data_IF_287088619902
#
_entry.id   IF_287088619902
#
_cell.length_a   1.000
_cell.length_b   1.000
_cell.length_c   1.000
_cell.angle_alpha   90.00
_cell.angle_beta   90.00
_cell.angle_gamma   90.00
#
_symmetry.space_group_name_H-M   'P 1'
#
loop_
_entity.id
_entity.type
_entity.pdbx_description
1 polymer ?
#
# COMPACT_ATOMS: atom_id res chain seq x y z
N UNK A 1 4.69 -19.77 -25.30
CA UNK A 1 3.64 -18.90 -26.03
C UNK A 1 2.42 -18.42 -25.97
N UNK A 2 1.93 -18.66 -24.59
CA UNK A 2 0.38 -17.73 -24.33
C UNK A 2 0.86 -16.94 -23.65
N UNK A 3 1.84 -16.59 -23.61
CA UNK A 3 1.88 -14.98 -22.29
C UNK A 3 1.53 -13.83 -23.29
N UNK A 4 2.05 -13.69 -24.71
CA UNK A 4 2.17 -12.97 -25.50
C UNK A 4 0.58 -12.26 -26.01
N UNK A 5 -0.29 -13.10 -26.18
CA UNK A 5 -1.22 -12.74 -27.15
C UNK A 5 -2.40 -12.28 -26.09
N UNK A 6 -2.03 -12.36 -24.68
CA UNK A 6 -3.10 -11.43 -23.80
C UNK A 6 -2.73 -9.86 -23.89
N UNK A 7 -1.73 -9.27 -24.48
CA UNK A 7 -1.51 -8.05 -24.56
C UNK A 7 -1.77 -7.54 -26.03
N UNK A 8 -2.21 -7.95 -26.83
CA UNK A 8 -2.66 -7.77 -27.66
C UNK A 8 -3.94 -7.26 -27.97
N UNK A 9 -4.65 -6.55 -27.32
CA UNK A 9 -6.06 -5.64 -27.31
C UNK A 9 -5.60 -4.97 -28.66
N UNK A 10 -6.82 -5.58 -29.44
CA UNK A 10 -7.13 -4.20 -30.71
C UNK A 10 -6.64 -2.76 -30.48
N UNK A 11 -5.63 -2.36 -31.23
CA UNK A 11 -5.38 -0.87 -30.61
C UNK A 11 -6.82 -0.10 -30.75
N UNK A 12 -7.10 0.62 -29.74
CA UNK A 12 -8.10 1.16 -30.20
C UNK A 12 -7.72 2.56 -30.55
N UNK A 13 -8.89 2.99 -31.73
CA UNK A 13 -9.21 4.21 -32.06
C UNK A 13 -8.37 5.28 -31.22
N UNK A 14 -7.49 6.89 -32.36
CA UNK A 14 -8.15 7.31 -31.03
C UNK A 14 -9.09 8.20 -30.89
N UNK A 15 -10.12 8.29 -31.43
CA UNK A 15 -11.38 8.92 -31.28
C UNK A 15 -12.30 7.74 -29.87
N UNK A 16 -11.67 6.39 -29.85
CA UNK A 16 -11.75 5.71 -28.78
C UNK A 16 -11.22 6.31 -27.54
N UNK A 17 -9.79 6.41 -27.80
CA UNK A 17 -9.22 6.25 -26.47
C UNK A 17 -9.87 7.99 -25.99
N UNK A 18 -10.10 9.05 -26.61
CA UNK A 18 -10.50 10.57 -26.30
C UNK A 18 -11.83 10.11 -25.81
N UNK A 19 -12.67 9.60 -25.86
CA UNK A 19 -13.98 9.37 -25.42
C UNK A 19 -13.89 8.54 -24.07
N UNK A 20 -13.05 7.47 -23.78
CA UNK A 20 -12.75 6.60 -22.76
C UNK A 20 -12.20 7.58 -21.75
N UNK A 21 -11.14 8.64 -21.84
CA UNK A 21 -10.38 9.26 -21.62
C UNK A 21 -11.74 10.27 -20.73
N UNK A 22 -12.37 10.95 -21.48
CA UNK A 22 -13.25 11.59 -21.04
C UNK A 22 -14.42 11.09 -20.19
N UNK A 23 -14.73 9.99 -20.16
CA UNK A 23 -15.77 9.10 -19.29
C UNK A 23 -15.22 8.67 -17.96
N UNK A 24 -13.40 8.34 -18.23
CA UNK A 24 -12.97 8.60 -16.99
C UNK A 24 -12.53 9.40 -16.13
N UNK A 25 -12.59 10.87 -17.11
CA UNK A 25 -11.66 12.06 -16.39
C UNK A 25 -12.15 12.34 -14.79
N UNK A 26 -13.56 12.25 -14.36
CA UNK A 26 -13.73 12.21 -13.54
C UNK A 26 -13.45 11.61 -12.47
N UNK A 27 -12.97 10.04 -12.56
CA UNK A 27 -12.71 8.91 -11.92
C UNK A 27 -11.39 9.64 -11.51
N UNK A 28 -10.43 9.60 -12.60
CA UNK A 28 -9.18 10.45 -12.60
C UNK A 28 -8.70 11.62 -11.67
N UNK A 29 -9.64 12.59 -11.32
CA UNK A 29 -9.73 13.86 -10.54
C UNK A 29 -9.26 13.69 -9.65
N UNK A 30 -10.38 12.26 -8.97
CA UNK A 30 -10.25 11.89 -7.24
C UNK A 30 -8.62 11.67 -6.88
N UNK A 31 -7.76 10.90 -7.41
CA UNK A 31 -6.14 10.80 -7.03
C UNK A 31 -5.26 12.21 -7.19
N UNK A 32 -6.12 12.82 -8.00
CA UNK A 32 -5.30 14.33 -8.22
C UNK A 32 -5.25 15.22 -7.10
N UNK A 33 -7.25 15.33 -6.33
CA UNK A 33 -7.42 16.02 -5.58
C UNK A 33 -6.66 15.32 -4.61
N UNK A 34 -6.83 13.96 -4.02
CA UNK A 34 -5.77 13.17 -2.62
C UNK A 34 -4.56 13.57 -2.46
N UNK A 35 -3.86 13.19 -3.59
CA UNK A 35 -2.41 13.23 -3.89
C UNK A 35 -2.19 14.84 -4.10
N UNK A 36 -2.32 15.66 -4.72
CA UNK A 36 -2.54 17.06 -4.66
C UNK A 36 -2.79 18.07 -3.76
N UNK A 37 -3.95 17.54 -2.84
CA UNK A 37 -3.98 18.30 -1.30
C UNK A 37 -3.52 17.82 -0.36
N UNK A 38 -2.80 17.02 -0.36
CA UNK A 38 -1.93 16.44 0.80
C UNK A 38 -0.66 16.48 0.66
N UNK A 39 -0.25 16.57 -0.38
CA UNK A 39 1.27 16.94 -0.79
C UNK A 39 1.84 18.63 -0.94
N UNK A 40 0.33 19.36 -1.74
CA UNK A 40 -0.11 20.70 -1.35
C UNK A 40 -0.15 21.22 -0.21
N UNK A 41 -0.21 20.44 0.98
CA UNK A 41 -0.73 20.77 2.67
C UNK A 41 -1.72 21.65 2.80
N UNK A 42 -2.61 21.07 2.08
CA UNK A 42 -4.26 21.38 1.56
C UNK A 42 -4.90 20.93 3.11
N UNK A 43 -4.62 19.55 2.98
CA UNK A 43 -5.41 18.66 3.47
C UNK A 43 -4.37 17.33 4.83
N UNK A 44 -4.63 17.31 5.12
CA UNK A 44 -4.31 15.92 6.29
C UNK A 44 -4.78 14.48 5.36
N UNK A 45 -4.48 13.03 5.67
CA UNK A 45 -4.26 12.26 4.73
C UNK A 45 -5.49 11.78 5.66
N UNK A 46 -6.39 12.21 6.75
CA UNK A 46 -7.61 11.68 7.46
C UNK A 46 -8.60 12.47 6.80
N UNK A 47 -8.23 14.30 6.26
CA UNK A 47 -9.27 15.03 5.54
C UNK A 47 -9.13 14.51 3.94
N UNK A 48 -8.28 14.55 3.41
CA UNK A 48 -8.32 14.01 2.26
C UNK A 48 -8.95 12.66 2.05
N UNK A 49 -9.01 12.24 2.72
CA UNK A 49 -10.07 10.29 2.67
C UNK A 49 -11.13 10.48 3.09
N UNK A 50 -11.57 12.16 3.89
CA UNK A 50 -13.41 12.63 3.31
C UNK A 50 -13.65 12.78 2.77
N UNK A 51 -12.99 14.00 2.20
CA UNK A 51 -12.97 14.83 0.65
C UNK A 51 -13.38 13.44 -0.10
N UNK A 52 -12.53 12.51 -0.55
CA UNK A 52 -12.44 11.74 -1.55
C UNK A 52 -14.33 11.00 -1.43
N UNK A 53 -14.85 10.81 -0.22
CA UNK A 53 -15.75 10.04 -0.18
C UNK A 53 -16.84 11.22 -0.31
N UNK A 54 -16.85 12.01 -0.54
CA UNK A 54 -17.92 12.95 -0.77
C UNK A 54 -17.65 13.83 -2.13
N UNK A 55 -16.45 13.20 -2.85
CA UNK A 55 -15.97 13.88 -4.23
C UNK A 55 -16.96 12.26 -4.59
N UNK A 56 -16.68 11.32 -4.21
CA UNK A 56 -17.13 9.92 -4.92
C UNK A 56 -18.57 9.94 -5.23
N UNK A 57 -19.10 10.27 -3.79
CA UNK A 57 -20.64 10.61 -3.97
C UNK A 57 -21.04 11.25 -5.02
N UNK A 58 -20.25 12.22 -4.69
CA UNK A 58 -21.01 13.75 -5.95
C UNK A 58 -21.28 13.07 -7.02
N UNK A 59 -20.20 12.60 -7.95
CA UNK A 59 -19.60 12.09 -8.89
C UNK A 59 -20.54 11.00 -9.55
N UNK A 60 -20.54 9.71 -8.75
CA UNK A 60 -21.14 8.82 -8.42
C UNK A 60 -23.12 8.99 -8.88
N UNK A 61 -23.55 9.84 -7.76
CA UNK A 61 -24.55 9.85 -7.86
C UNK A 61 -25.27 10.91 -9.48
N UNK A 62 -24.71 12.35 -8.88
CA UNK A 62 -25.10 12.92 -10.15
C UNK A 62 -24.11 13.11 -11.43
N UNK A 63 -23.29 12.55 -11.47
CA UNK A 63 -21.97 12.79 -12.98
C UNK A 63 -22.17 11.35 -14.10
N UNK A 64 -21.97 10.25 -13.10
CA UNK A 64 -22.13 8.76 -13.75
C UNK A 64 -23.47 8.77 -13.42
N UNK A 65 -24.14 8.86 -12.39
CA UNK A 65 -25.95 8.46 -11.98
C UNK A 65 -25.84 6.56 -11.71
N UNK A 66 -24.93 6.10 -11.88
CA UNK A 66 -24.71 4.88 -11.22
C UNK A 66 -24.89 4.60 -10.00
N UNK A 67 -24.62 5.50 -8.77
CA UNK A 67 -25.37 5.02 -7.78
C UNK A 67 -26.74 5.42 -7.38
N UNK A 68 -27.25 4.51 -6.65
CA UNK A 68 -29.05 4.34 -6.41
C UNK A 68 -29.03 4.76 -4.88
N UNK A 69 -30.07 5.19 -4.47
CA UNK A 69 -30.01 6.17 -2.95
C UNK A 69 -30.50 4.14 -2.29
N UNK A 70 -30.71 3.24 -2.76
CA UNK A 70 -30.55 2.10 -2.30
C UNK A 70 -29.38 1.33 -2.28
N UNK A 71 -28.37 1.51 -2.99
CA UNK A 71 -27.38 1.16 -3.15
C UNK A 71 -26.29 1.92 -2.01
N UNK A 72 -26.53 3.08 -1.32
CA UNK A 72 -25.82 4.05 -0.70
C UNK A 72 -26.35 3.16 0.77
N UNK A 73 -27.25 3.05 0.64
CA UNK A 73 -27.35 1.33 2.27
C UNK A 73 -26.35 0.59 1.93
N UNK A 74 -26.10 0.07 0.93
CA UNK A 74 -25.15 -1.57 1.05
C UNK A 74 -23.86 -1.03 0.87
N UNK A 75 -23.62 0.32 0.85
CA UNK A 75 -22.43 1.07 0.21
C UNK A 75 -21.90 1.06 2.03
N UNK A 76 -22.98 2.08 2.97
CA UNK A 76 -22.59 1.98 4.05
C UNK A 76 -22.55 0.73 4.99
N UNK A 77 -23.14 -0.11 4.99
CA UNK A 77 -22.94 -1.33 5.78
C UNK A 77 -21.63 -2.09 5.23
N UNK A 78 -21.21 -2.20 3.68
CA UNK A 78 -20.45 -2.84 3.25
C UNK A 78 -19.06 -1.95 3.87
N UNK A 79 -19.15 -0.96 3.86
CA UNK A 79 -17.91 0.16 4.84
C UNK A 79 -18.18 -0.02 5.99
N UNK A 80 -18.95 -0.39 6.57
CA UNK A 80 -19.24 -0.13 8.22
C UNK A 80 -18.59 -1.33 8.51
N UNK A 81 -18.66 -2.97 8.21
CA UNK A 81 -17.87 -4.04 7.90
C UNK A 81 -16.91 -4.54 8.15
N UNK A 82 -16.29 -3.63 6.66
CA UNK A 82 -14.83 -3.53 6.69
C UNK A 82 -14.34 -2.56 7.60
N UNK A 83 -14.64 -1.55 7.97
CA UNK A 83 -14.02 -0.65 8.87
C UNK A 83 -14.00 -1.48 10.55
N UNK A 84 -15.38 -2.15 11.02
CA UNK A 84 -15.77 -2.85 11.73
C UNK A 84 -14.80 -4.01 11.93
N UNK A 85 -14.13 -4.75 11.26
CA UNK A 85 -13.23 -5.58 10.92
C UNK A 85 -11.97 -5.28 11.24
N UNK A 86 -11.37 -4.03 10.64
CA UNK A 86 -9.94 -3.34 10.83
C UNK A 86 -9.99 -2.91 12.17
N UNK A 87 -10.58 -2.28 13.05
CA UNK A 87 -10.94 -1.91 14.13
C UNK A 87 -10.68 -2.87 15.30
N UNK A 88 -11.19 -3.71 14.87
CA UNK A 88 -11.39 -5.44 15.95
C UNK A 88 -9.21 -5.86 15.97
N UNK A 89 -9.23 -5.60 14.26
CA UNK A 89 -7.44 -5.56 14.35
C UNK A 89 -6.95 -5.31 15.41
N UNK A 90 -6.60 -3.79 15.11
CA UNK A 90 -6.01 -2.78 15.47
C UNK A 90 -5.84 -2.80 17.06
N UNK A 91 -7.63 -3.16 17.59
CA UNK A 91 -7.71 -3.40 19.12
C UNK A 91 -6.66 -4.53 19.45
N UNK A 92 -6.92 -5.38 18.54
CA UNK A 92 -6.10 -7.05 18.92
C UNK A 92 -4.90 -7.06 19.27
N UNK A 93 -3.88 -5.76 17.64
CA UNK A 93 -2.91 -5.97 17.73
C UNK A 93 -1.90 -4.67 18.59
N UNK A 94 -2.99 -3.93 19.20
CA UNK A 94 -2.87 -2.89 20.24
C UNK A 94 -2.63 -3.95 21.83
N UNK A 95 -3.34 -4.93 22.26
CA UNK A 95 -3.49 -5.63 23.10
C UNK A 95 -2.23 -6.62 22.86
N UNK A 96 -2.01 -7.05 21.64
CA UNK A 96 -0.63 -8.17 21.59
C UNK A 96 0.63 -7.46 22.12
N UNK A 97 0.50 -6.16 21.06
CA UNK A 97 1.67 -5.30 21.62
C UNK A 97 1.76 -4.98 22.78
N UNK A 98 1.05 -4.66 23.57
CA UNK A 98 0.99 -4.62 25.14
C UNK A 98 1.90 -5.78 25.90
N UNK A 99 1.11 -6.75 25.50
CA UNK A 99 1.48 -8.25 26.47
C UNK A 99 2.68 -8.43 25.89
N UNK A 100 3.87 -8.26 24.67
CA UNK A 100 4.33 -8.03 24.27
C UNK A 100 5.47 -7.13 25.28
N UNK A 101 5.28 -6.47 25.30
CA UNK A 101 6.08 -5.20 25.73
C UNK A 101 6.18 -5.58 27.61
N UNK A 102 5.12 -6.04 28.49
CA UNK A 102 4.86 -6.40 29.28
C UNK A 102 5.74 -7.91 29.75
N UNK A 103 5.81 -8.06 29.37
CA UNK A 103 6.40 -9.58 29.26
C UNK A 103 7.83 -9.95 28.65
N UNK A 104 8.11 -8.47 28.55
CA UNK A 104 9.33 -8.41 28.00
C UNK A 104 10.12 -9.16 26.50
N UNK A 105 9.07 -9.94 25.60
CA UNK A 105 9.12 -10.45 24.44
C UNK A 105 9.67 -9.57 23.55
N UNK A 106 9.33 -8.29 23.34
CA UNK A 106 9.57 -6.89 22.46
C UNK A 106 11.07 -6.85 22.51
N UNK A 107 11.65 -6.83 24.02
CA UNK A 107 13.28 -6.36 24.59
C UNK A 107 13.94 -7.85 24.24
N UNK A 108 13.43 -8.99 24.00
CA UNK A 108 14.35 -10.32 23.70
C UNK A 108 14.32 -10.04 22.55
N UNK A 109 13.32 -10.11 21.52
CA UNK A 109 13.12 -9.49 20.41
C UNK A 109 14.41 -8.86 19.49
N UNK A 110 14.16 -7.75 20.53
CA UNK A 110 15.22 -6.58 19.96
C UNK A 110 16.65 -6.89 20.09
N UNK A 111 16.72 -7.39 21.05
CA UNK A 111 18.35 -8.26 21.50
C UNK A 111 19.00 -8.93 20.68
N UNK A 112 18.05 -9.93 20.48
CA UNK A 112 18.40 -11.13 19.16
C UNK A 112 18.51 -10.78 18.25
N UNK A 113 17.63 -9.75 17.89
CA UNK A 113 17.95 -9.19 16.49
C UNK A 113 19.57 -7.89 16.47
N UNK A 114 19.20 -7.29 17.31
CA UNK A 114 20.97 -6.61 17.30
C UNK A 114 22.08 -7.63 17.40
N UNK A 115 21.99 -8.84 18.43
CA UNK A 115 22.74 -9.42 18.21
C UNK A 115 22.98 -10.40 16.81
N UNK A 116 22.27 -10.47 15.92
CA UNK A 116 22.47 -11.29 14.80
C UNK A 116 22.64 -10.68 14.02
N UNK A 117 22.02 -8.96 13.68
CA UNK A 117 22.29 -8.52 12.68
C UNK A 117 23.82 -7.67 12.54
N UNK A 118 24.59 -7.67 13.86
CA UNK A 118 25.69 -6.73 13.79
C UNK A 118 26.03 -5.14 13.14
N UNK A 119 25.18 -5.15 12.58
CA UNK A 119 24.73 -3.78 11.85
C UNK A 119 23.96 -3.42 11.00
N UNK A 120 23.33 -2.14 10.71
CA UNK A 120 22.58 -1.99 9.84
C UNK A 120 22.11 -2.05 8.73
N UNK A 121 23.02 -2.64 8.12
CA UNK A 121 22.67 -3.18 6.87
C UNK A 121 21.92 -4.68 6.56
N UNK A 122 22.46 -5.57 7.65
CA UNK A 122 22.03 -7.11 7.69
C UNK A 122 20.74 -6.87 8.96
N UNK A 123 20.15 -6.00 9.73
CA UNK A 123 19.03 -5.75 9.63
C UNK A 123 18.38 -5.31 8.92
N UNK A 124 18.11 -4.59 7.94
CA UNK A 124 17.53 -3.96 6.99
C UNK A 124 17.28 -5.33 6.39
N UNK A 125 18.10 -6.06 5.82
CA UNK A 125 18.26 -7.39 4.80
C UNK A 125 17.71 -7.98 5.93
N UNK A 126 17.17 -8.50 7.41
CA UNK A 126 16.23 -9.46 8.18
C UNK A 126 14.54 -8.53 8.09
N UNK A 127 14.51 -7.41 7.71
CA UNK A 127 13.59 -6.90 8.50
C UNK A 127 12.28 -6.88 6.52
N UNK A 128 13.60 -6.55 5.31
CA UNK A 128 12.89 -6.98 4.33
C UNK A 128 12.54 -8.98 4.36
N UNK A 129 13.20 -9.43 4.43
CA UNK A 129 12.71 -11.15 4.20
C UNK A 129 11.61 -11.47 5.17
N UNK A 130 11.81 -10.53 6.56
CA UNK A 130 10.35 -11.08 7.27
C UNK A 130 9.09 -9.98 6.96
N UNK A 131 8.75 -8.87 6.34
CA UNK A 131 8.24 -8.30 5.97
C UNK A 131 7.39 -8.96 4.83
N UNK A 132 8.16 -9.46 3.81
CA UNK A 132 8.05 -10.08 2.72
C UNK A 132 7.33 -11.10 2.63
N UNK A 133 8.10 -12.25 3.93
CA UNK A 133 7.45 -13.36 4.07
C UNK A 133 5.76 -12.86 4.71
N UNK A 134 5.84 -12.14 5.71
CA UNK A 134 4.87 -11.86 6.56
C UNK A 134 3.75 -10.97 5.42
N UNK A 135 3.61 -10.04 4.39
CA UNK A 135 3.31 -9.51 3.55
C UNK A 135 2.40 -10.52 2.29
N UNK A 136 3.14 -11.87 2.16
CA UNK A 136 2.76 -12.93 1.52
C UNK A 136 1.02 -13.40 2.08
N UNK A 137 1.57 -13.65 3.54
CA UNK A 137 0.10 -14.31 4.33
C UNK A 137 -0.71 -13.67 4.93
N UNK A 138 -0.35 -11.91 4.96
CA UNK A 138 -1.51 -10.96 6.00
C UNK A 138 -1.20 -9.91 5.50
N UNK A 139 -2.31 -9.37 5.65
CA UNK A 139 -2.61 -8.08 4.77
C UNK A 139 -1.38 -6.93 5.71
N UNK A 140 -0.80 -5.65 4.78
CA UNK A 140 -0.25 -4.88 4.81
C UNK A 140 -0.18 -4.40 6.41
N UNK A 141 -1.94 -3.67 6.72
CA UNK A 141 -2.49 -2.99 7.70
C UNK A 141 -1.88 -3.93 9.15
N UNK A 142 -2.60 -5.06 9.01
CA UNK A 142 -2.26 -6.25 9.91
C UNK A 142 -0.77 -6.49 10.42
N UNK A 143 0.17 -6.58 9.51
CA UNK A 143 1.41 -6.92 9.84
C UNK A 143 2.10 -5.96 10.00
N UNK A 144 1.70 -4.42 9.89
CA UNK A 144 2.79 -3.56 10.15
C UNK A 144 2.39 -3.22 12.03
N UNK A 145 0.96 -3.35 12.15
CA UNK A 145 0.55 -3.66 13.78
C UNK A 145 1.37 -4.35 14.42
N UNK A 146 1.94 -5.35 14.12
CA UNK A 146 2.58 -6.60 15.02
C UNK A 146 3.82 -6.39 14.67
N UNK A 147 4.37 -6.19 13.63
CA UNK A 147 5.82 -5.59 13.34
C UNK A 147 7.06 -4.46 13.60
N UNK A 148 5.90 -3.56 13.58
CA UNK A 148 6.53 -2.20 13.25
C UNK A 148 6.64 -2.09 15.42
N UNK A 149 6.42 -2.43 16.38
CA UNK A 149 6.26 -1.81 17.26
C UNK A 149 7.75 -2.60 17.98
N UNK A 150 7.92 -4.07 16.94
CA UNK A 150 9.01 -4.58 17.72
C UNK A 150 10.41 -3.96 16.86
N UNK A 151 9.97 -3.97 15.37
CA UNK A 151 11.06 -3.55 15.12
C UNK A 151 11.65 -2.35 14.85
N UNK A 152 10.77 -1.04 15.05
CA UNK A 152 10.93 0.20 14.98
C UNK A 152 11.95 0.74 15.98
N UNK A 153 12.33 0.06 17.54
CA UNK A 153 13.29 0.33 18.39
C UNK A 153 14.39 0.19 18.17
N UNK A 154 14.77 -1.11 17.37
CA UNK A 154 15.67 -1.22 16.54
C UNK A 154 16.20 -0.65 15.66
N UNK A 155 15.55 -0.71 14.94
CA UNK A 155 16.09 0.91 13.89
C UNK A 155 16.52 1.63 13.86
N UNK A 156 16.18 2.64 15.24
CA UNK A 156 16.33 3.71 15.91
C UNK A 156 17.76 4.01 16.63
N UNK A 157 17.36 2.62 17.35
CA UNK A 157 18.70 2.39 17.85
C UNK A 157 19.89 2.17 17.17
N UNK A 158 20.06 1.43 15.81
CA UNK A 158 20.97 1.28 14.65
C UNK A 158 21.39 2.70 14.18
N UNK A 159 20.36 3.67 13.77
CA UNK A 159 20.32 5.39 13.47
C UNK A 159 19.64 5.35 12.58
N UNK A 160 18.65 4.33 12.21
CA UNK A 160 17.62 4.43 10.89
C UNK A 160 17.05 5.32 11.01
N UNK A 161 16.88 5.90 9.70
CA UNK A 161 15.83 7.27 9.58
C UNK A 161 14.15 6.64 9.40
N UNK A 162 13.58 7.19 10.48
CA UNK A 162 11.83 6.59 10.91
C UNK A 162 11.56 6.78 9.25
N UNK A 163 11.75 7.77 8.62
CA UNK A 163 10.75 7.54 7.24
C UNK A 163 10.99 6.93 6.60
N UNK A 164 12.66 6.61 6.37
CA UNK A 164 13.33 5.76 5.54
C UNK A 164 12.31 3.99 5.96
N UNK A 165 13.06 3.94 6.52
CA UNK A 165 12.09 2.63 7.73
C UNK A 165 10.90 2.53 7.08
N UNK A 166 9.70 3.20 7.59
CA UNK A 166 8.03 3.48 7.13
C UNK A 166 8.16 3.08 5.75
N UNK A 167 9.30 3.78 4.97
CA UNK A 167 9.19 3.45 3.16
C UNK A 167 9.78 1.91 3.09
N UNK A 168 10.62 1.48 3.46
CA UNK A 168 10.70 0.19 3.56
C UNK A 168 9.59 -0.96 3.81
N UNK A 169 8.68 -0.87 5.01
CA UNK A 169 7.89 -1.72 5.51
C UNK A 169 6.98 -1.17 4.23
N UNK A 170 6.31 -0.33 4.21
CA UNK A 170 5.50 -0.22 3.72
C UNK A 170 5.49 -0.67 2.60
N UNK A 171 6.84 -0.69 1.12
CA UNK A 171 7.25 -1.25 -0.47
C UNK A 171 6.92 -2.33 -0.28
N UNK A 172 7.76 -3.09 0.95
CA UNK A 172 8.35 -4.19 1.29
C UNK A 172 6.90 -5.46 1.41
N UNK A 173 5.52 -5.08 2.19
CA UNK A 173 4.46 -5.51 2.34
C UNK A 173 3.55 -5.21 0.74
N UNK A 174 3.25 -4.41 -0.03
CA UNK A 174 3.08 -4.05 -1.00
C UNK A 174 3.28 -4.91 -1.56
N UNK A 175 4.76 -5.63 -1.84
CA UNK A 175 5.46 -6.40 -2.78
C UNK A 175 4.91 -7.41 -2.52
N UNK A 176 5.25 -8.07 -1.04
CA UNK A 176 4.35 -9.47 -0.32
C UNK A 176 2.76 -9.49 -0.86
N UNK A 177 1.86 -8.90 -1.03
CA UNK A 177 0.28 -8.62 -1.34
C UNK A 177 0.19 -9.41 -2.94
N UNK A 178 1.64 -8.92 -3.44
CA UNK A 178 1.61 -9.64 -4.93
C UNK A 178 2.29 -11.12 -5.40
N UNK A 179 3.11 -11.17 -4.16
CA UNK A 179 3.69 -12.70 -4.10
C UNK A 179 3.37 -13.64 -3.99
N UNK A 180 3.51 -15.04 -4.33
CA UNK A 180 2.98 -16.36 -3.88
C UNK A 180 3.43 -16.56 -2.59
N UNK A 181 2.92 -17.54 -1.75
CA UNK A 181 1.87 -18.77 -2.06
C UNK A 181 0.28 -18.11 -2.00
N UNK A 182 0.52 -17.02 -0.94
CA UNK A 182 -1.10 -16.72 -1.11
C UNK A 182 -1.48 -15.19 -1.50
N UNK A 183 -0.71 -13.87 -1.59
CA UNK A 183 -0.66 -12.76 -2.39
C UNK A 183 -2.04 -12.35 -2.80
N UNK A 184 -2.88 -11.57 -1.60
CA UNK A 184 -4.32 -10.98 -1.49
C UNK A 184 -4.56 -10.57 -2.56
N UNK A 185 -3.66 -9.97 -3.52
CA UNK A 185 -3.88 -9.06 -4.44
C UNK A 185 -4.36 -9.89 -5.80
N UNK A 186 -3.45 -10.97 -5.33
CA UNK A 186 -3.72 -12.00 -7.06
C UNK A 186 -5.12 -12.88 -6.84
N UNK A 187 -5.11 -12.93 -5.63
CA UNK A 187 -6.79 -13.74 -5.77
C UNK A 187 -8.01 -12.18 -6.35
N UNK A 188 -7.57 -11.26 -6.19
CA UNK A 188 -8.57 -10.13 -6.58
C UNK A 188 -8.33 -9.96 -8.34
N UNK A 189 -7.27 -9.74 -8.59
CA UNK A 189 -6.94 -10.13 -10.02
C UNK A 189 -7.34 -10.85 -11.09
N UNK A 190 -7.55 -12.40 -9.94
CA UNK A 190 -7.87 -13.59 -10.73
C UNK A 190 -9.59 -12.96 -10.90
N UNK A 191 -10.06 -12.72 -9.72
CA UNK A 191 -11.67 -12.57 -9.87
C UNK A 191 -12.04 -11.24 -10.52
N UNK A 192 -11.31 -10.21 -10.97
CA UNK A 192 -11.34 -9.34 -12.04
C UNK A 192 -11.20 -10.11 -13.61
N UNK A 193 -10.58 -11.02 -13.47
CA UNK A 193 -9.96 -11.53 -15.16
C UNK A 193 -11.11 -12.69 -15.06
N UNK A 194 -11.55 -13.12 -14.19
CA UNK A 194 -12.93 -14.24 -14.57
C UNK A 194 -14.07 -13.47 -15.00
N UNK A 195 -14.21 -12.24 -14.79
CA UNK A 195 -15.48 -11.28 -15.02
C UNK A 195 -15.35 -10.95 -16.19
N UNK A 196 -13.97 -10.44 -16.72
CA UNK A 196 -13.89 -10.02 -18.05
C UNK A 196 -13.48 -11.02 -19.16
N UNK A 197 -13.34 -12.18 -18.63
CA UNK A 197 -13.21 -13.25 -19.56
C UNK A 197 -14.61 -14.01 -19.85
N UNK A 198 -15.65 -14.15 -18.85
CA UNK A 198 -17.03 -14.01 -19.11
C UNK A 198 -17.83 -13.68 -20.35
N UNK A 199 -16.87 -12.33 -21.17
CA UNK A 199 -16.93 -11.60 -22.33
C UNK A 199 -16.24 -12.69 -23.52
N UNK A 200 -15.46 -12.82 -23.35
CA UNK A 200 -14.69 -13.52 -24.76
C UNK A 200 -13.50 -14.50 -24.84
N UNK A 201 -13.68 -15.17 -23.19
CA UNK A 201 -12.69 -16.94 -24.15
C UNK A 201 -13.13 -18.08 -22.93
N UNK A 202 -13.05 -19.34 -22.80
CA UNK A 202 -13.12 -20.38 -21.70
C UNK A 202 -11.98 -20.73 -21.46
N UNK A 203 -10.88 -19.92 -21.12
CA UNK A 203 -9.92 -20.58 -20.77
C UNK A 203 -9.61 -19.88 -19.09
N UNK A 204 -9.97 -20.79 -18.22
CA UNK A 204 -9.41 -20.49 -16.59
C UNK A 204 -8.30 -20.05 -16.43
N UNK A 205 -8.32 -18.88 -15.85
CA UNK A 205 -7.32 -18.19 -15.35
C UNK A 205 -6.90 -18.99 -13.93
N UNK A 206 -6.00 -19.45 -13.40
CA UNK A 206 -5.85 -20.54 -12.45
C UNK A 206 -4.70 -19.43 -11.36
N UNK A 207 -4.38 -19.82 -9.69
CA UNK A 207 -3.21 -18.96 -9.70
C UNK A 207 -1.93 -19.23 -10.01
N UNK A 208 -1.82 -20.42 -10.46
CA UNK A 208 -0.74 -20.65 -10.81
C UNK A 208 -0.08 -20.14 -12.08
N UNK A 209 -1.28 -19.85 -13.01
CA UNK A 209 -0.87 -19.19 -14.30
C UNK A 209 -0.38 -18.00 -13.85
N UNK A 210 -1.23 -17.31 -13.46
CA UNK A 210 -0.71 -15.52 -12.64
C UNK A 210 -0.07 -15.56 -11.96
N UNK A 211 0.40 -16.33 -10.87
CA UNK A 211 1.76 -16.42 -10.19
C UNK A 211 2.83 -16.62 -11.18
N UNK A 212 2.91 -17.30 -12.10
CA UNK A 212 3.91 -17.38 -13.32
C UNK A 212 4.25 -16.14 -14.03
N UNK A 213 2.86 -15.45 -14.64
CA UNK A 213 3.35 -14.35 -15.22
C UNK A 213 3.51 -13.04 -14.31
N UNK A 214 3.39 -12.89 -13.30
CA UNK A 214 3.61 -11.93 -12.10
C UNK A 214 5.13 -12.53 -11.57
N UNK A 215 5.44 -13.46 -12.11
CA UNK A 215 7.26 -13.48 -11.18
C UNK A 215 7.88 -12.93 -11.50
N UNK A 216 8.38 -11.99 -13.23
CA UNK A 216 9.29 -10.80 -13.72
C UNK A 216 8.72 -9.66 -12.70
N UNK A 217 7.81 -9.45 -12.68
CA UNK A 217 7.27 -8.27 -12.04
C UNK A 217 8.08 -8.48 -10.77
N UNK A 218 7.74 -9.23 -10.10
CA UNK A 218 8.06 -9.73 -8.70
C UNK A 218 9.30 -9.26 -8.52
N UNK A 219 10.35 -9.86 -8.99
CA UNK A 219 12.08 -9.59 -9.42
C UNK A 219 12.11 -8.39 -9.81
N UNK A 220 11.56 -7.46 -10.51
CA UNK A 220 11.82 -6.03 -10.92
C UNK A 220 11.63 -5.21 -9.31
N UNK A 221 10.10 -5.59 -8.68
CA UNK A 221 9.96 -4.89 -7.53
C UNK A 221 10.80 -5.30 -6.77
N UNK A 222 11.27 -6.35 -6.37
CA UNK A 222 12.58 -6.74 -4.90
C UNK A 222 13.87 -5.98 -5.77
N UNK A 223 14.15 -5.38 -6.80
CA UNK A 223 15.75 -5.53 -7.19
C UNK A 223 15.43 -3.66 -6.62
N UNK A 224 14.14 -3.17 -7.10
CA UNK A 224 13.66 -1.74 -6.82
C UNK A 224 13.47 -1.43 -5.16
N UNK A 225 13.39 -2.91 -4.45
CA UNK A 225 13.10 -2.56 -3.10
C UNK A 225 14.38 -2.86 -2.61
N UNK A 226 15.55 -3.46 -2.77
CA UNK A 226 16.72 -3.26 -2.75
C UNK A 226 17.44 -1.92 -2.72
N UNK A 227 17.24 -1.59 -3.88
CA UNK A 227 17.74 -0.09 -4.27
C UNK A 227 17.52 1.06 -3.29
N UNK A 228 15.83 0.88 -2.61
CA UNK A 228 15.38 1.84 -1.58
C UNK A 228 15.93 1.29 -0.33
N UNK A 229 15.91 0.30 0.02
CA UNK A 229 16.97 0.01 1.09
C UNK A 229 18.25 0.58 1.26
N UNK A 230 18.75 0.25 0.32
CA UNK A 230 20.43 0.05 0.39
C UNK A 230 20.54 2.05 0.15
N UNK A 231 19.94 2.77 -0.10
CA UNK A 231 19.89 4.16 -0.48
C UNK A 231 18.73 4.75 -0.17
N UNK A 232 19.34 5.10 0.93
CA UNK A 232 18.04 6.31 1.64
C UNK A 232 17.83 7.40 1.08
N UNK A 233 18.24 8.06 0.06
CA UNK A 233 18.39 9.39 -0.70
C UNK A 233 16.72 8.59 -1.52
N UNK A 234 16.18 7.53 -1.81
CA UNK A 234 15.26 7.05 -2.43
C UNK A 234 13.85 7.22 -1.92
N UNK A 235 14.06 7.34 -0.92
CA UNK A 235 13.16 6.92 0.55
C UNK A 235 12.84 8.74 1.04
N UNK A 236 14.01 9.61 1.07
CA UNK A 236 13.93 10.76 1.65
C UNK A 236 13.86 11.99 0.87
N UNK A 237 14.47 11.99 -0.21
CA UNK A 237 14.41 13.09 -1.21
C UNK A 237 13.06 13.95 -1.23
N UNK A 238 11.73 12.82 -1.55
CA UNK A 238 10.70 13.64 -1.75
C UNK A 238 10.17 14.13 -0.44
N UNK A 239 10.26 13.32 0.53
CA UNK A 239 9.73 14.27 2.00
C UNK A 239 10.64 15.73 2.13
N UNK A 240 11.89 15.42 2.45
CA UNK A 240 12.50 16.49 2.46
C UNK A 240 12.59 17.75 1.67
N UNK A 241 12.11 17.82 0.48
CA UNK A 241 11.66 18.66 -0.70
C UNK A 241 10.48 19.11 -0.19
N UNK A 242 9.65 18.50 0.43
CA UNK A 242 8.39 19.20 1.01
C UNK A 242 8.67 19.56 2.15
N UNK A 243 9.35 19.19 3.29
CA UNK A 243 9.70 20.00 4.48
C UNK A 243 10.25 21.04 4.03
N UNK A 244 11.30 21.54 3.20
CA UNK A 244 11.80 22.90 3.03
C UNK A 244 10.37 23.96 2.37
N UNK A 245 9.65 23.10 1.78
CA UNK A 245 7.87 24.47 1.30
C UNK A 245 7.08 24.27 2.14
N UNK A 246 6.97 23.44 3.24
CA UNK A 246 6.51 23.56 4.81
C UNK A 246 6.77 24.18 5.74
N UNK A 247 7.70 24.50 5.76
CA UNK A 247 8.39 25.61 7.22
C UNK A 247 8.50 26.99 6.44
N UNK A 248 7.29 27.19 7.29
CA UNK A 248 7.32 29.17 7.33
C UNK A 248 8.70 29.11 8.37
N UNK A 249 9.54 30.26 7.85
CA UNK A 249 10.50 30.63 8.92
C UNK A 249 10.22 31.28 10.20
N UNK A 250 10.30 29.79 11.55
CA UNK A 250 9.93 30.41 12.46
C UNK A 250 10.82 31.61 12.78
N UNK A 251 10.43 32.86 12.92
CA UNK A 251 11.09 33.68 13.89
C UNK A 251 11.92 33.29 15.04
N UNK A 252 13.46 33.09 14.87
CA UNK A 252 14.45 33.32 16.14
C UNK A 252 13.46 33.99 17.27
N UNK A 253 13.72 32.84 18.10
CA UNK A 253 13.34 33.94 19.58
C UNK A 253 14.30 34.93 19.70
N UNK A 254 13.22 36.52 19.71
CA UNK A 254 13.98 37.68 20.51
C UNK A 254 14.80 37.38 21.84
N UNK A 255 15.89 37.32 21.64
CA UNK A 255 16.40 37.13 22.83
C UNK A 255 16.06 38.62 24.19
#
# INVERSE_FOLDING_TARGET
LVGSEMCIRDRSSWGQRWKSFREAFWGFLMPVIIIGGIYGGVFTPTEAAAVSVVYGLVVGVFIYREVKMKDMIDILVDSGKTTGGIMLIIGAATLFSYVCTVFGIAQAAQALLLEISGNKYIFLLIVNVIFLIAGCFVDANSAMYIFIPIMYPVATQLGIDPVHFGVIATVNLAIGQVTPPVGVNLFVAIGVSEKLQGLRDKTKVTIVSMSKAVWPQIVACIIALLLITYVPWFSTVLLLSLIHISEPTRPEPIS
#
